data_IF_877735157949
#
_entry.id   IF_877735157949
#
_cell.length_a   1.000
_cell.length_b   1.000
_cell.length_c   1.000
_cell.angle_alpha   90.00
_cell.angle_beta   90.00
_cell.angle_gamma   90.00
#
_symmetry.space_group_name_H-M   'P 1'
#
loop_
_entity.id
_entity.type
_entity.pdbx_description
1 polymer ?
#
# COMPACT_ATOMS: atom_id res chain seq x y z
N UNK A 1 -14.44 -14.41 -10.09
CA UNK A 1 -13.23 -13.07 -9.41
C UNK A 1 -12.46 -13.47 -10.53
N UNK A 2 -11.93 -12.31 -11.11
CA UNK A 2 -10.24 -12.76 -11.81
C UNK A 2 -9.48 -12.48 -11.41
N UNK A 3 -8.44 -14.05 -11.16
CA UNK A 3 -7.55 -14.23 -10.54
C UNK A 3 -6.50 -12.76 -11.20
N UNK A 4 -6.13 -12.09 -10.15
CA UNK A 4 -5.35 -10.55 -10.72
C UNK A 4 -3.80 -10.74 -11.13
N UNK A 5 -3.55 -12.43 -10.74
CA UNK A 5 -2.14 -13.04 -11.36
C UNK A 5 -2.19 -14.34 -11.48
N UNK A 6 -2.00 -14.89 -12.99
CA UNK A 6 -1.37 -16.09 -13.22
C UNK A 6 -0.73 -16.50 -12.51
N UNK A 7 -0.20 -17.92 -12.40
CA UNK A 7 0.75 -18.69 -11.54
C UNK A 7 2.47 -18.34 -12.15
N UNK A 8 2.27 -17.48 -13.40
CA UNK A 8 3.32 -17.60 -14.05
C UNK A 8 3.66 -16.14 -14.48
N UNK A 9 2.57 -15.05 -13.90
CA UNK A 9 2.92 -13.51 -13.78
C UNK A 9 3.28 -13.16 -12.32
N UNK A 10 3.27 -14.17 -11.00
CA UNK A 10 3.69 -14.02 -9.97
C UNK A 10 4.70 -14.65 -9.69
N UNK A 11 5.47 -15.54 -10.66
CA UNK A 11 6.90 -16.14 -10.95
C UNK A 11 7.77 -15.37 -11.72
N UNK A 12 7.24 -14.43 -12.69
CA UNK A 12 7.67 -12.62 -12.79
C UNK A 12 8.05 -11.36 -12.13
N UNK A 13 6.93 -12.11 -11.33
CA UNK A 13 7.31 -10.70 -10.30
C UNK A 13 8.14 -10.98 -9.16
N UNK A 14 8.08 -12.51 -9.12
CA UNK A 14 9.15 -12.82 -7.83
C UNK A 14 10.77 -12.70 -8.68
N UNK A 15 10.99 -13.39 -9.36
CA UNK A 15 12.18 -13.49 -10.21
C UNK A 15 12.41 -12.20 -11.32
N UNK A 16 12.09 -11.29 -11.45
CA UNK A 16 12.54 -10.50 -12.58
C UNK A 16 12.20 -9.21 -11.90
N UNK A 17 10.92 -8.80 -11.19
CA UNK A 17 10.64 -7.07 -10.35
C UNK A 17 11.24 -7.16 -8.92
N UNK A 18 11.08 -8.17 -8.05
CA UNK A 18 11.47 -8.09 -6.69
C UNK A 18 12.79 -7.38 -6.62
N UNK A 19 13.86 -7.77 -7.23
CA UNK A 19 15.35 -7.61 -6.62
C UNK A 19 15.66 -6.76 -7.21
N UNK A 20 14.70 -5.63 -8.31
CA UNK A 20 14.83 -4.50 -8.90
C UNK A 20 13.67 -3.18 -8.01
N UNK A 21 12.85 -3.76 -6.90
CA UNK A 21 12.24 -2.84 -6.49
C UNK A 21 12.78 -2.39 -5.36
N UNK A 22 13.20 -1.08 -4.95
CA UNK A 22 13.38 -0.70 -3.85
C UNK A 22 11.96 -0.77 -2.33
N UNK A 23 11.07 -1.21 -3.23
CA UNK A 23 10.09 -1.68 -1.88
C UNK A 23 8.55 -1.86 -3.28
N UNK A 24 7.56 -3.32 -2.76
CA UNK A 24 6.40 -3.55 -2.81
C UNK A 24 5.90 -3.04 -2.12
N UNK A 25 4.37 -2.68 -2.82
CA UNK A 25 3.47 -2.31 -1.45
C UNK A 25 2.15 -3.17 -1.92
N UNK A 26 2.09 -4.60 -1.67
CA UNK A 26 1.16 -5.59 -1.87
C UNK A 26 -0.13 -4.89 -0.78
N UNK A 27 -1.45 -5.11 -0.82
CA UNK A 27 -2.75 -4.96 -0.17
C UNK A 27 -2.36 -6.58 0.71
N UNK A 28 -3.66 -6.79 1.85
CA UNK A 28 -3.82 -8.19 2.22
C UNK A 28 -3.76 -9.30 1.56
N UNK A 29 -4.73 -9.29 0.65
CA UNK A 29 -5.24 -10.38 -0.75
C UNK A 29 -4.00 -11.24 -1.59
N UNK A 30 -2.96 -9.85 -1.81
CA UNK A 30 -1.82 -9.80 -2.83
C UNK A 30 -0.89 -10.51 -1.44
N UNK A 31 -0.91 -10.03 -0.48
CA UNK A 31 0.45 -10.54 0.36
C UNK A 31 0.00 -12.13 0.93
N UNK A 32 -1.45 -12.43 1.20
CA UNK A 32 -1.47 -14.18 1.01
C UNK A 32 -1.30 -14.68 0.24
N UNK A 33 -1.25 -14.08 -0.95
CA UNK A 33 -0.99 -14.94 -2.77
C UNK A 33 0.40 -14.75 -2.70
N UNK A 34 0.96 -13.99 -2.48
CA UNK A 34 2.54 -13.96 -2.77
C UNK A 34 3.34 -14.68 -2.14
N UNK A 35 2.83 -14.80 -0.62
CA UNK A 35 3.62 -15.01 0.76
C UNK A 35 3.41 -17.02 0.89
N UNK A 36 1.55 -17.12 0.41
CA UNK A 36 1.36 -18.31 0.66
C UNK A 36 0.92 -18.55 2.60
N UNK A 37 1.00 -17.16 3.23
CA UNK A 37 1.08 -17.03 4.41
C UNK A 37 -0.73 -16.33 4.21
N UNK A 38 -1.75 -17.28 4.97
CA UNK A 38 -2.67 -16.69 5.43
C UNK A 38 -3.04 -15.40 6.37
N UNK A 39 -3.30 -14.28 6.19
CA UNK A 39 -3.18 -13.26 7.36
C UNK A 39 -4.54 -12.84 8.14
N UNK A 40 -4.64 -13.78 9.62
CA UNK A 40 -5.53 -13.11 10.49
C UNK A 40 -5.19 -12.32 11.48
N UNK A 41 -4.38 -11.68 11.61
CA UNK A 41 -3.52 -10.94 13.03
C UNK A 41 -2.59 -9.98 12.28
N UNK A 42 -1.81 -9.43 13.10
CA UNK A 42 -0.53 -8.55 13.20
C UNK A 42 0.85 -9.57 12.76
N UNK A 43 0.71 -10.65 14.09
CA UNK A 43 1.60 -11.62 13.63
C UNK A 43 1.52 -12.71 12.13
N UNK A 44 0.55 -12.81 11.58
CA UNK A 44 0.67 -13.31 10.33
C UNK A 44 0.87 -12.42 9.39
N UNK A 45 0.47 -11.34 9.27
CA UNK A 45 0.86 -9.90 8.61
C UNK A 45 2.34 -10.02 8.69
N UNK A 46 3.49 -9.95 9.77
CA UNK A 46 4.81 -9.87 9.93
C UNK A 46 5.17 -11.20 9.01
N UNK A 47 4.96 -12.65 9.70
CA UNK A 47 5.23 -13.52 8.47
C UNK A 47 5.21 -13.39 7.23
N UNK A 48 3.88 -13.05 6.58
CA UNK A 48 3.77 -13.08 5.25
C UNK A 48 4.70 -11.78 4.39
N UNK A 49 5.21 -10.41 5.62
CA UNK A 49 6.46 -9.80 5.12
C UNK A 49 7.59 -10.56 4.61
N UNK A 50 8.14 -11.49 5.71
CA UNK A 50 9.28 -12.07 6.23
C UNK A 50 9.50 -12.98 5.08
N UNK A 51 8.44 -13.66 4.70
CA UNK A 51 8.19 -14.72 3.19
C UNK A 51 8.29 -13.77 2.50
N UNK A 52 8.10 -12.70 1.80
CA UNK A 52 7.98 -12.00 0.93
C UNK A 52 9.62 -11.44 0.60
N UNK A 53 9.90 -11.03 1.64
CA UNK A 53 11.58 -10.51 2.01
C UNK A 53 12.48 -11.71 1.33
N UNK A 54 12.06 -13.11 2.07
CA UNK A 54 12.60 -14.40 2.01
C UNK A 54 12.87 -14.63 -0.07
N UNK A 55 11.80 -14.01 -0.69
CA UNK A 55 11.70 -14.41 -2.04
C UNK A 55 12.71 -13.42 -2.74
N UNK A 56 13.22 -12.56 -1.85
CA UNK A 56 13.87 -11.39 -2.53
C UNK A 56 13.32 -9.82 -2.64
N UNK A 57 12.31 -9.56 -2.18
CA UNK A 57 12.08 -8.34 -1.85
C UNK A 57 12.87 -6.86 -0.70
N UNK A 58 13.16 -6.10 -1.06
CA UNK A 58 13.89 -5.44 -0.36
C UNK A 58 13.51 -4.65 0.63
N UNK A 59 12.40 -4.02 0.49
CA UNK A 59 11.51 -3.63 1.31
C UNK A 59 9.81 -4.47 1.43
N UNK A 60 8.82 -4.62 1.97
CA UNK A 60 7.50 -5.01 1.93
C UNK A 60 6.97 -3.56 2.96
N UNK A 61 5.54 -3.12 2.26
CA UNK A 61 4.81 -2.37 2.73
C UNK A 61 3.63 -3.07 2.64
N UNK A 62 3.03 -4.04 3.65
CA UNK A 62 1.52 -4.65 3.01
C UNK A 62 0.91 -3.34 3.89
N UNK A 63 -0.14 -3.28 2.97
CA UNK A 63 -1.83 -2.38 2.94
C UNK A 63 -2.25 -3.18 3.99
N UNK A 64 -2.75 -2.44 4.91
CA UNK A 64 -3.98 -3.18 5.44
C UNK A 64 -5.36 -2.61 5.30
N UNK A 65 -5.94 -1.66 4.31
CA UNK A 65 -6.68 -0.49 3.58
C UNK A 65 -7.90 -1.91 3.86
N UNK A 66 -7.67 -2.93 3.11
CA UNK A 66 -8.68 -3.78 3.29
C UNK A 66 -8.88 -4.65 4.10
N UNK A 67 -8.32 -4.37 5.68
CA UNK A 67 -8.86 -5.07 6.56
C UNK A 67 -10.00 -4.43 7.41
N UNK A 68 -10.11 -5.26 8.63
CA UNK A 68 -11.42 -4.93 9.61
C UNK A 68 -10.87 -3.74 10.53
N UNK A 69 -11.94 -3.16 11.11
CA UNK A 69 -11.66 -2.50 11.94
C UNK A 69 -11.37 -0.80 12.42
N UNK A 70 -11.29 0.02 13.21
CA UNK A 70 -11.27 1.46 13.24
C UNK A 70 -10.05 2.19 12.51
N UNK A 71 -9.30 1.44 12.82
CA UNK A 71 -7.95 2.04 11.52
C UNK A 71 -7.17 1.36 10.75
N UNK A 72 -6.78 1.67 9.63
CA UNK A 72 -5.95 1.22 8.35
C UNK A 72 -4.66 1.12 8.55
N UNK A 73 -4.01 0.05 8.94
CA UNK A 73 -2.38 -0.48 9.81
C UNK A 73 -1.69 -0.73 8.64
N UNK A 74 -0.68 -0.03 8.30
CA UNK A 74 0.09 -0.93 7.38
C UNK A 74 1.26 -1.38 7.89
N UNK A 75 2.23 -2.47 6.95
CA UNK A 75 3.42 -3.04 7.85
C UNK A 75 4.32 -2.58 6.92
N UNK A 76 5.39 -2.20 7.24
CA UNK A 76 6.81 -1.97 6.56
C UNK A 76 7.60 -3.34 7.45
N UNK A 77 8.58 -4.03 6.63
CA UNK A 77 9.60 -4.59 6.33
C UNK A 77 11.08 -4.24 5.70
N UNK A 78 11.69 -3.90 6.47
CA UNK A 78 12.74 -3.38 5.55
C UNK A 78 14.26 -3.72 6.15
N UNK A 79 14.81 -3.23 6.30
CA UNK A 79 16.90 -3.62 6.95
C UNK A 79 16.60 -3.14 7.85
N UNK A 80 15.59 -2.06 8.44
CA UNK A 80 15.72 -1.63 9.81
C UNK A 80 14.74 -2.55 10.95
N UNK A 81 13.63 -2.96 10.06
CA UNK A 81 12.82 -4.15 11.09
C UNK A 81 11.57 -3.81 10.65
N UNK A 82 10.33 -4.01 11.50
CA UNK A 82 9.17 -3.86 11.33
C UNK A 82 8.93 -2.27 12.19
N UNK A 83 8.03 -1.62 10.88
CA UNK A 83 7.49 -0.31 11.60
C UNK A 83 6.18 -0.54 10.95
N UNK A 84 5.46 0.31 11.67
CA UNK A 84 3.43 0.45 11.39
C UNK A 84 3.28 2.15 11.55
N UNK A 85 2.09 1.79 10.08
CA UNK A 85 2.16 3.40 9.64
C UNK A 85 0.56 3.03 9.90
N UNK A 86 -0.55 3.83 10.94
CA UNK A 86 -1.68 3.56 11.06
C UNK A 86 -2.41 5.40 10.49
N UNK A 87 -3.64 5.29 9.98
CA UNK A 87 -4.72 6.06 10.24
C UNK A 87 -5.81 5.72 10.36
N UNK A 88 -6.76 6.41 10.94
CA UNK A 88 -8.42 6.03 11.10
C UNK A 88 -9.26 6.01 9.62
N UNK A 89 -9.44 5.10 9.64
CA UNK A 89 -10.26 4.37 8.88
C UNK A 89 -11.58 5.56 8.24
N UNK A 90 -10.85 5.80 7.13
CA UNK A 90 -12.51 6.81 6.16
C UNK A 90 -13.68 6.10 4.97
N UNK A 91 -14.58 5.75 5.90
CA UNK A 91 -15.84 5.14 5.28
C UNK A 91 -16.19 6.60 4.30
N UNK A 92 -15.89 5.61 2.86
CA UNK A 92 -16.07 5.92 1.54
C UNK A 92 -15.88 5.22 0.23
N UNK A 93 -16.92 5.22 -0.66
CA UNK A 93 -17.36 4.70 -1.95
C UNK A 93 -15.84 5.03 -2.77
N UNK A 94 -14.87 5.89 -2.84
CA UNK A 94 -14.05 6.41 -3.32
C UNK A 94 -12.83 5.65 -3.03
N UNK A 95 -12.88 4.48 -2.88
CA UNK A 95 -11.86 3.40 -2.88
C UNK A 95 -10.72 2.86 -3.88
N UNK A 96 -11.19 2.79 -5.16
CA UNK A 96 -10.85 3.12 -6.51
C UNK A 96 -9.47 3.76 -6.46
N UNK A 97 -8.62 3.37 -6.55
CA UNK A 97 -7.11 3.81 -7.17
C UNK A 97 -6.13 4.42 -6.25
N UNK A 98 -6.51 4.22 -4.80
CA UNK A 98 -5.81 3.94 -3.57
C UNK A 98 -4.49 3.67 -3.43
N UNK A 99 -4.73 2.42 -3.75
CA UNK A 99 -2.99 1.63 -4.12
C UNK A 99 -1.80 2.15 -4.74
N UNK A 100 -2.68 2.54 -5.91
CA UNK A 100 -1.62 3.70 -7.22
C UNK A 100 -1.29 4.62 -6.91
N UNK A 101 -2.40 5.61 -6.08
CA UNK A 101 -1.96 6.93 -5.39
C UNK A 101 -1.03 6.72 -4.17
N UNK A 102 -1.10 5.79 -2.99
CA UNK A 102 0.27 5.54 -2.35
C UNK A 102 1.48 5.19 -2.81
N UNK A 103 1.58 4.36 -3.62
CA UNK A 103 2.65 3.62 -4.42
C UNK A 103 3.20 4.93 -5.37
N UNK A 104 2.57 5.41 -6.07
CA UNK A 104 2.94 7.07 -6.64
C UNK A 104 3.69 7.80 -5.85
N UNK A 105 2.71 8.10 -4.54
CA UNK A 105 3.24 9.39 -3.79
C UNK A 105 4.67 8.47 -2.97
N UNK A 106 4.61 7.53 -2.72
CA UNK A 106 6.22 7.26 -1.89
C UNK A 106 7.19 6.92 -2.95
N UNK A 107 6.96 7.29 -4.34
CA UNK A 107 7.82 6.57 -5.36
C UNK A 107 8.10 8.31 -6.09
N UNK A 108 7.38 9.53 -5.52
CA UNK A 108 7.72 11.08 -5.45
C UNK A 108 8.72 11.03 -4.51
N UNK A 109 8.33 11.16 -3.04
CA UNK A 109 8.65 11.19 -2.10
C UNK A 109 10.50 11.02 -2.28
N UNK A 110 10.73 9.44 -2.19
CA UNK A 110 12.04 8.96 -2.48
C UNK A 110 13.00 9.65 -3.66
N UNK A 111 12.17 10.01 -4.88
CA UNK A 111 12.92 10.72 -6.01
C UNK A 111 13.33 12.09 -5.30
N UNK A 112 12.65 12.52 -4.51
CA UNK A 112 13.11 13.78 -3.89
C UNK A 112 14.14 13.26 -1.96
N UNK A 113 14.53 12.38 -2.71
CA UNK A 113 15.24 12.17 -1.04
C UNK A 113 14.74 12.08 0.11
N UNK A 114 13.31 11.91 0.56
CA UNK A 114 12.82 11.30 1.52
C UNK A 114 13.20 10.28 2.15
N UNK A 115 13.51 10.20 3.30
CA UNK A 115 14.02 8.72 4.20
C UNK A 115 12.47 7.97 3.65
N UNK A 116 12.72 6.45 3.85
CA UNK A 116 11.51 6.03 3.21
C UNK A 116 10.39 5.38 4.04
N UNK A 117 10.59 5.29 5.52
CA UNK A 117 9.44 5.56 6.39
C UNK A 117 9.00 7.21 6.52
N UNK A 118 9.87 8.04 6.20
CA UNK A 118 8.87 9.38 6.04
C UNK A 118 7.91 9.72 4.88
N UNK A 119 8.45 8.61 3.84
CA UNK A 119 7.71 8.63 2.41
C UNK A 119 6.67 7.93 2.64
N UNK A 120 6.73 6.81 3.74
CA UNK A 120 5.35 6.16 3.69
C UNK A 120 4.12 7.09 4.72
N UNK A 121 4.77 7.62 5.44
CA UNK A 121 3.67 8.50 6.31
C UNK A 121 3.22 9.61 5.68
N UNK A 122 4.14 10.42 4.80
CA UNK A 122 3.59 11.38 3.66
C UNK A 122 2.90 10.72 3.07
N UNK A 123 3.07 9.90 2.21
CA UNK A 123 1.91 9.07 1.34
C UNK A 123 0.38 8.70 1.98
N UNK A 124 0.69 8.15 3.38
CA UNK A 124 -0.68 7.34 3.84
C UNK A 124 -1.56 9.13 3.91
N UNK A 125 -0.92 9.46 4.73
CA UNK A 125 -1.67 11.16 4.48
C UNK A 125 -2.03 11.69 3.76
N UNK A 126 -1.59 11.67 2.74
CA UNK A 126 -1.90 12.50 1.14
C UNK A 126 -2.84 11.85 0.90
N UNK A 127 -2.86 10.21 0.94
CA UNK A 127 -4.12 9.21 0.62
C UNK A 127 -5.68 9.41 1.46
N UNK A 128 -5.28 9.19 2.90
CA UNK A 128 -6.26 9.79 3.92
C UNK A 128 -6.95 11.09 3.38
N UNK A 129 -6.17 12.16 3.33
CA UNK A 129 -6.71 13.40 2.96
C UNK A 129 -7.63 13.57 1.51
N UNK A 130 -6.72 12.67 0.46
CA UNK A 130 -7.77 12.52 -0.44
C UNK A 130 -9.14 11.86 -0.41
N UNK A 131 -9.16 10.60 -0.04
CA UNK A 131 -10.53 10.06 0.02
C UNK A 131 -11.17 10.88 0.93
N UNK A 132 -10.98 11.67 2.05
CA UNK A 132 -11.76 12.47 2.57
C UNK A 132 -12.49 14.03 1.73
N UNK A 133 -11.83 14.12 1.03
CA UNK A 133 -11.64 15.39 -0.11
C UNK A 133 -12.50 14.94 -1.15
N UNK A 134 -12.50 13.82 -1.51
CA UNK A 134 -12.84 13.24 -2.39
C UNK A 134 -14.51 13.87 -3.13
N UNK A 135 -14.96 14.39 -4.28
CA UNK A 135 -15.94 14.72 -4.72
C UNK A 135 -16.75 12.94 -4.93
N UNK A 136 -18.15 13.49 -4.64
CA UNK A 136 -19.06 12.30 -4.53
C UNK A 136 -19.46 12.30 -6.19
N UNK A 137 -18.44 12.04 -7.14
CA UNK A 137 -18.67 12.02 -8.61
C UNK A 137 -19.18 10.15 -9.04
N UNK A 138 -20.28 10.31 -9.63
CA UNK A 138 -20.59 9.14 -10.10
C UNK A 138 -21.51 8.35 -9.32
N UNK A 139 -22.33 7.03 -9.71
CA UNK A 139 -23.23 6.36 -8.90
C UNK A 139 -22.68 5.20 -8.66
N UNK A 140 -20.99 4.64 -8.46
CA UNK A 140 -20.16 3.97 -8.20
C UNK A 140 -19.06 3.98 -7.63
N UNK A 141 -17.80 3.52 -7.33
CA UNK A 141 -16.73 4.04 -6.77
C UNK A 141 -16.01 5.08 -7.56
N UNK A 142 -15.96 5.94 -6.79
CA UNK A 142 -15.83 7.37 -7.28
C UNK A 142 -13.85 7.72 -7.28
N UNK A 143 -13.13 8.57 -7.84
CA UNK A 143 -12.07 8.78 -7.36
C UNK A 143 -11.60 9.37 -6.57
N UNK A 144 -10.03 9.28 -6.09
CA UNK A 144 -9.97 9.95 -5.05
C UNK A 144 -9.61 11.40 -5.31
N UNK A 145 -9.35 12.04 -4.15
CA UNK A 145 -9.00 13.56 -4.56
C UNK A 145 -7.37 13.98 -4.58
N UNK A 146 -6.90 13.88 -5.61
CA UNK A 146 -5.07 14.48 -5.87
C UNK A 146 -4.86 15.90 -5.34
N UNK A 147 -5.94 16.71 -5.25
CA UNK A 147 -5.62 17.82 -4.86
C UNK A 147 -6.19 18.16 -3.05
N UNK A 148 -5.81 17.33 -1.92
CA UNK A 148 -6.43 17.71 -0.83
C UNK A 148 -6.13 19.15 -0.41
N UNK A 149 -5.18 19.38 -0.47
CA UNK A 149 -4.41 21.01 -0.03
C UNK A 149 -5.19 22.43 -0.45
N UNK A 150 -5.94 21.80 -1.96
CA UNK A 150 -6.17 22.99 -2.58
C UNK A 150 -5.27 23.54 -3.40
N UNK A 151 -5.20 23.66 -4.68
CA UNK A 151 -4.65 24.29 -5.64
C UNK A 151 -5.14 26.16 -4.89
N UNK A 152 -4.56 26.36 -3.98
CA UNK A 152 -4.27 27.76 -3.59
C UNK A 152 -3.24 28.51 -4.50
N UNK A 153 -4.10 28.54 -5.93
CA UNK A 153 -3.43 29.64 -6.76
C UNK A 153 -3.92 30.65 -6.52
N UNK A 154 -3.33 31.58 -5.31
CA UNK A 154 -3.54 33.11 -5.23
C UNK A 154 -2.15 33.81 -4.60
#
# INVERSE_FOLDING_TARGET
>A
GYDLVDDEALRVLVEELFPLATIITPNLVESERISGVRITDRGAMERAASAMRGLGARAVLIKGGDGEGPEAIDLLLDDEGYSTFSAARVVSRNTHGTGCTLSSAIACLLAGNTPLGDAIARAKQYVVSGIRTAPDLGRGRGPLNHFPHGADLS
#
